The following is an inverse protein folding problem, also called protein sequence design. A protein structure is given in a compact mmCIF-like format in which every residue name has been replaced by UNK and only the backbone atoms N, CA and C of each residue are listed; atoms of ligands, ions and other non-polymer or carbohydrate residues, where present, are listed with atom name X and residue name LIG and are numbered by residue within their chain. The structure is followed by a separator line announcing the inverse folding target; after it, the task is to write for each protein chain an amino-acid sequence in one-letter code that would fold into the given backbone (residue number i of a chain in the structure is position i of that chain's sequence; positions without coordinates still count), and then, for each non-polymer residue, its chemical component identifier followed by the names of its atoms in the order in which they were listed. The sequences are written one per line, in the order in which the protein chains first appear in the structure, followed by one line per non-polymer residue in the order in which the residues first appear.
data_IF_298118389442
#
_entry.id   IF_298118389442
#
_cell.length_a   1.000
_cell.length_b   1.000
_cell.length_c   1.000
_cell.angle_alpha   90.00
_cell.angle_beta   90.00
_cell.angle_gamma   90.00
#
_symmetry.space_group_name_H-M   'P 1'
#
loop_
_entity.id
_entity.type
_entity.pdbx_description
1 polymer ?
#
# COMPACT_ATOMS: atom_id res chain seq x y z
N UNK A 1 -27.04 -22.42 -0.15
CA UNK A 1 -26.60 -21.22 -1.22
C UNK A 1 -27.18 -21.64 -1.98
N UNK A 2 -27.79 -20.98 -3.51
CA UNK A 2 -27.89 -21.83 -5.02
C UNK A 2 -27.21 -21.76 -5.83
N UNK A 3 -26.77 -23.10 -6.76
CA UNK A 3 -25.20 -23.08 -7.27
C UNK A 3 -25.58 -22.27 -8.45
N UNK A 4 -26.47 -21.59 -9.07
CA UNK A 4 -26.98 -20.69 -9.74
C UNK A 4 -26.77 -19.24 -9.59
N UNK A 5 -27.31 -19.14 -8.39
CA UNK A 5 -26.53 -17.79 -7.91
C UNK A 5 -24.90 -17.60 -8.28
N UNK A 6 -23.97 -18.82 -7.87
CA UNK A 6 -22.72 -18.35 -8.13
C UNK A 6 -22.23 -18.85 -9.52
N UNK A 7 -23.03 -19.45 -9.99
CA UNK A 7 -22.67 -19.52 -11.59
C UNK A 7 -22.46 -17.80 -12.30
N UNK A 8 -23.64 -17.41 -11.77
CA UNK A 8 -23.65 -15.77 -12.19
C UNK A 8 -22.88 -14.67 -11.68
N UNK A 9 -22.76 -14.83 -10.44
CA UNK A 9 -21.37 -14.23 -9.78
C UNK A 9 -20.21 -14.47 -10.73
N UNK A 10 -19.95 -15.10 -10.80
CA UNK A 10 -18.71 -15.50 -11.38
C UNK A 10 -18.51 -15.14 -12.85
N UNK A 11 -19.91 -15.26 -13.95
CA UNK A 11 -19.16 -15.43 -14.76
C UNK A 11 -19.43 -13.33 -15.06
N UNK A 12 -20.20 -12.45 -14.38
CA UNK A 12 -20.52 -11.18 -13.79
C UNK A 12 -19.04 -10.59 -13.62
N UNK A 13 -18.24 -11.33 -12.69
CA UNK A 13 -16.84 -11.02 -12.70
C UNK A 13 -15.88 -11.28 -13.76
N UNK A 14 -16.07 -12.04 -14.37
CA UNK A 14 -15.40 -12.34 -15.63
C UNK A 14 -15.24 -11.27 -16.67
N UNK A 15 -16.82 -11.14 -17.07
CA UNK A 15 -17.27 -10.26 -17.54
C UNK A 15 -16.71 -8.59 -17.85
N UNK A 16 -16.65 -8.24 -15.74
CA UNK A 16 -16.41 -7.27 -15.56
C UNK A 16 -14.42 -6.87 -15.65
N UNK A 17 -13.76 -7.95 -15.80
CA UNK A 17 -13.07 -8.10 -15.78
C UNK A 17 -12.25 -7.89 -17.38
N UNK A 18 -13.01 -8.36 -18.29
CA UNK A 18 -12.57 -8.32 -19.59
C UNK A 18 -12.52 -6.90 -20.15
N UNK A 19 -13.90 -6.15 -19.63
CA UNK A 19 -13.25 -4.44 -19.72
C UNK A 19 -12.55 -3.94 -18.99
N UNK A 20 -11.46 -4.40 -18.59
CA UNK A 20 -10.77 -3.31 -17.67
C UNK A 20 -9.18 -3.47 -19.02
N UNK A 21 -8.57 -2.00 -19.82
CA UNK A 21 -7.85 -1.70 -20.57
C UNK A 21 -6.67 -2.36 -20.49
N UNK A 22 -6.36 -2.35 -18.91
CA UNK A 22 -5.11 -2.51 -18.50
C UNK A 22 -4.39 -3.99 -17.71
N UNK A 23 -5.79 -4.96 -18.17
CA UNK A 23 -5.31 -6.26 -17.30
C UNK A 23 -5.82 -6.18 -16.12
N UNK A 24 -5.69 -5.61 -15.48
CA UNK A 24 -5.73 -5.93 -13.69
C UNK A 24 -7.16 -6.23 -13.21
N UNK A 25 -7.13 -7.22 -13.19
CA UNK A 25 -8.31 -7.40 -12.61
C UNK A 25 -8.61 -7.01 -10.91
N UNK A 26 -7.53 -7.42 -9.78
CA UNK A 26 -7.36 -7.18 -8.88
C UNK A 26 -6.86 -5.69 -8.55
N UNK A 27 -6.68 -5.30 -7.19
CA UNK A 27 -6.24 -4.44 -6.89
C UNK A 27 -4.54 -4.01 -7.30
N UNK A 28 -4.30 -3.08 -7.83
CA UNK A 28 -3.05 -2.72 -8.51
C UNK A 28 -2.14 -2.67 -7.31
N UNK A 29 -1.05 -3.10 -8.32
CA UNK A 29 0.62 -2.66 -6.62
C UNK A 29 1.08 -1.63 -7.25
N UNK A 30 1.29 -1.16 -8.66
CA UNK A 30 2.17 -0.58 -9.70
C UNK A 30 3.48 -0.88 -9.55
N UNK A 31 3.65 -2.26 -9.42
CA UNK A 31 5.26 -2.86 -9.31
C UNK A 31 4.50 -4.05 -10.75
N UNK A 32 4.59 -3.23 -11.97
CA UNK A 32 4.84 -3.58 -13.49
C UNK A 32 4.55 -5.25 -13.82
N UNK A 33 5.81 -5.43 -13.19
CA UNK A 33 5.99 -7.38 -13.60
C UNK A 33 5.50 -7.80 -12.49
N UNK A 34 4.92 -7.64 -11.03
CA UNK A 34 4.14 -7.86 -10.59
C UNK A 34 2.62 -8.09 -10.72
N UNK A 35 2.13 -7.53 -11.23
CA UNK A 35 0.35 -7.20 -11.45
C UNK A 35 0.83 -7.80 -12.99
N UNK A 36 1.41 -8.07 -13.92
CA UNK A 36 1.09 -8.95 -14.87
C UNK A 36 1.00 -10.26 -14.11
N UNK A 37 1.93 -10.80 -13.54
CA UNK A 37 2.06 -12.27 -13.09
C UNK A 37 1.00 -12.41 -12.01
N UNK A 38 0.19 -11.72 -11.07
CA UNK A 38 -0.63 -12.04 -9.93
C UNK A 38 -2.47 -11.13 -10.60
N UNK A 39 -2.15 -10.33 -11.69
CA UNK A 39 -3.42 -9.32 -11.98
C UNK A 39 -3.63 -8.82 -11.01
N UNK A 40 -2.63 -8.15 -10.16
CA UNK A 40 -2.83 -7.40 -9.13
C UNK A 40 -3.26 -8.35 -7.59
N UNK A 41 -4.21 -8.02 -6.96
CA UNK A 41 -4.39 -8.58 -5.47
C UNK A 41 -5.94 -8.73 -5.45
N UNK A 42 -6.35 -9.87 -5.39
CA UNK A 42 -7.66 -10.66 -5.56
C UNK A 42 -8.03 -10.80 -4.09
N UNK A 43 -9.66 -10.55 -4.77
CA UNK A 43 -10.42 -10.26 -3.26
C UNK A 43 -10.49 -11.87 -2.67
N UNK A 44 -10.27 -11.91 -1.19
CA UNK A 44 -10.13 -12.74 -0.43
C UNK A 44 -9.29 -13.91 -0.57
N UNK A 45 -7.86 -13.46 -1.35
CA UNK A 45 -6.57 -13.73 -1.11
C UNK A 45 -6.04 -14.16 0.16
N UNK A 46 -5.03 -14.50 0.54
CA UNK A 46 -4.15 -14.61 1.61
C UNK A 46 -2.51 -14.32 1.24
N UNK A 47 -1.94 -13.21 0.64
CA UNK A 47 -0.81 -13.33 0.36
C UNK A 47 0.19 -13.33 1.44
N UNK A 48 1.08 -14.35 1.37
CA UNK A 48 2.40 -14.39 2.85
C UNK A 48 3.47 -14.07 1.39
N UNK A 49 4.22 -12.32 2.33
CA UNK A 49 5.42 -11.71 1.56
C UNK A 49 6.25 -12.57 3.33
N UNK A 50 7.45 -13.36 2.62
CA UNK A 50 8.62 -13.54 3.57
C UNK A 50 9.96 -13.28 3.10
N UNK A 51 10.78 -12.66 3.79
CA UNK A 51 12.06 -12.04 3.65
C UNK A 51 12.93 -12.36 4.81
N UNK A 52 14.23 -12.58 4.99
CA UNK A 52 15.13 -12.48 5.98
C UNK A 52 15.32 -10.89 6.11
N UNK A 53 15.41 -10.30 7.67
CA UNK A 53 15.64 -9.54 8.11
C UNK A 53 16.64 -8.93 7.35
N UNK A 54 16.39 -7.18 7.10
CA UNK A 54 16.96 -6.03 6.13
C UNK A 54 16.57 -6.58 4.68
N UNK A 55 16.33 -7.09 4.52
CA UNK A 55 15.90 -7.45 3.10
C UNK A 55 15.06 -6.61 2.23
N UNK A 56 13.85 -5.67 3.17
CA UNK A 56 13.57 -4.62 2.34
C UNK A 56 11.65 -5.08 2.58
N UNK A 57 11.13 -6.28 3.33
CA UNK A 57 10.27 -6.49 3.15
C UNK A 57 9.09 -5.35 3.51
N UNK A 58 9.27 -4.63 4.62
CA UNK A 58 8.78 -3.40 5.04
C UNK A 58 8.55 -2.36 4.39
N UNK A 59 9.77 -1.91 3.59
CA UNK A 59 9.57 -0.85 2.45
C UNK A 59 9.39 -1.50 1.01
N UNK A 60 9.22 -2.62 0.77
CA UNK A 60 8.20 -2.94 -0.20
C UNK A 60 6.79 -3.17 0.17
N UNK A 61 6.44 -3.77 1.19
CA UNK A 61 4.89 -3.46 1.53
C UNK A 61 3.91 -2.05 1.45
N UNK A 62 5.11 -1.42 2.33
CA UNK A 62 4.66 0.68 2.51
C UNK A 62 5.06 0.97 1.13
N UNK A 63 5.69 0.73 0.11
CA UNK A 63 5.53 1.39 -1.18
C UNK A 63 4.26 1.08 -1.89
N UNK A 64 4.02 -0.35 -1.26
CA UNK A 64 2.33 -1.25 -2.97
C UNK A 64 1.39 -0.60 -1.89
N UNK A 65 1.59 -0.36 -0.23
CA UNK A 65 0.35 0.44 0.38
C UNK A 65 -0.02 2.00 -0.05
N UNK A 66 1.27 2.51 -0.45
CA UNK A 66 1.50 3.97 -0.85
C UNK A 66 0.82 4.24 -1.88
N UNK A 67 1.27 2.87 -2.74
CA UNK A 67 0.58 3.12 -4.15
C UNK A 67 -0.77 2.90 -4.13
N UNK A 68 -1.02 1.86 -3.68
CA UNK A 68 -2.63 1.43 -3.70
C UNK A 68 -4.29 2.62 -3.10
N UNK A 69 -2.95 3.46 -2.15
CA UNK A 69 -4.08 4.66 -1.38
C UNK A 69 -3.82 5.69 -2.39
N UNK A 70 -2.46 6.59 -2.55
CA UNK A 70 -2.17 7.13 -3.19
C UNK A 70 -2.38 7.66 -4.83
N UNK A 71 -2.75 6.62 -5.06
CA UNK A 71 -2.80 6.20 -6.84
C UNK A 71 -3.54 6.03 -7.38
N UNK A 72 -4.24 4.77 -6.51
CA UNK A 72 -5.70 4.20 -6.27
C UNK A 72 -6.75 4.44 -6.12
N UNK A 73 -6.87 5.62 -5.08
CA UNK A 73 -7.37 5.85 -3.75
C UNK A 73 -8.21 5.00 -3.63
N UNK A 74 -7.71 3.50 -2.81
CA UNK A 74 -8.52 2.48 -2.29
C UNK A 74 -7.82 2.70 -0.84
N UNK A 75 -8.78 2.51 0.20
CA UNK A 75 -8.64 2.67 1.75
C UNK A 75 -7.84 1.21 1.84
N UNK A 76 -6.44 1.72 2.90
CA UNK A 76 -5.39 0.83 2.97
C UNK A 76 -5.52 0.76 4.61
N UNK A 77 -5.79 -0.43 5.21
CA UNK A 77 -5.22 -0.61 6.65
C UNK A 77 -3.97 -1.32 7.04
N UNK A 78 -2.79 -0.93 7.79
CA UNK A 78 -1.59 -1.09 8.06
C UNK A 78 -1.40 -1.68 9.71
N UNK A 79 -1.23 -3.00 9.77
CA UNK A 79 -1.10 -3.07 11.15
C UNK A 79 0.39 -3.59 11.19
N UNK A 80 0.82 -2.93 12.17
CA UNK A 80 2.36 -2.78 12.93
C UNK A 80 2.72 -3.12 14.32
N UNK A 81 3.11 -4.74 13.99
CA UNK A 81 3.86 -5.15 15.29
C UNK A 81 5.11 -5.24 16.18
N UNK A 82 6.38 -4.30 15.46
CA UNK A 82 7.71 -3.99 15.27
C UNK A 82 7.53 -2.73 15.46
N UNK A 83 7.12 -2.08 14.21
CA UNK A 83 7.61 -0.49 14.39
C UNK A 83 6.19 0.61 14.63
N UNK A 84 6.81 2.03 15.37
CA UNK A 84 5.59 2.67 15.73
C UNK A 84 4.42 3.27 14.57
N UNK A 85 3.70 3.72 14.74
CA UNK A 85 2.77 4.59 13.41
C UNK A 85 3.61 5.78 12.91
N UNK A 86 4.02 6.37 13.80
CA UNK A 86 5.46 7.66 13.06
C UNK A 86 6.34 7.10 12.33
N UNK A 87 6.88 5.96 12.84
CA UNK A 87 8.15 5.93 12.15
C UNK A 87 7.41 4.83 10.85
N UNK A 88 6.44 4.41 9.85
CA UNK A 88 5.77 3.74 9.33
C UNK A 88 5.64 5.39 8.35
N UNK A 89 5.16 5.90 9.30
CA UNK A 89 4.55 7.59 8.22
C UNK A 89 6.03 7.95 7.75
N UNK A 90 6.76 8.06 8.19
CA UNK A 90 8.17 8.72 7.86
C UNK A 90 9.02 8.01 6.77
N UNK A 91 8.75 6.38 6.53
CA UNK A 91 9.06 5.80 5.26
C UNK A 91 7.82 6.20 4.41
N UNK A 92 6.86 6.43 4.71
CA UNK A 92 6.10 6.33 3.58
C UNK A 92 6.15 8.09 2.91
N UNK A 93 6.57 9.04 3.94
CA UNK A 93 6.57 10.47 3.59
C UNK A 93 8.10 10.42 2.46
N UNK A 94 8.73 9.89 3.37
CA UNK A 94 10.41 9.22 2.36
C UNK A 94 10.32 8.98 0.68
N UNK A 95 9.54 7.77 0.53
CA UNK A 95 8.74 7.41 -0.12
C UNK A 95 8.33 8.00 -1.30
N UNK A 96 7.51 9.28 -0.50
CA UNK A 96 6.12 10.08 -1.44
C UNK A 96 7.16 11.02 -1.93
N UNK A 97 8.10 11.82 -0.83
CA UNK A 97 8.67 13.29 -1.69
C UNK A 97 9.86 13.05 -1.88
N UNK A 98 10.50 11.46 -2.32
CA UNK A 98 11.88 11.19 -2.60
C UNK A 98 13.36 12.02 -1.94
N UNK A 99 12.71 12.15 -0.75
CA UNK A 99 13.55 13.19 0.22
C UNK A 99 13.71 11.55 1.22
N UNK A 100 15.85 11.58 1.58
CA UNK A 100 16.24 10.66 2.29
C UNK A 100 15.81 10.77 3.64
N UNK A 101 15.42 9.48 4.19
CA UNK A 101 14.65 9.17 5.48
C UNK A 101 15.76 10.14 7.33
N UNK A 102 17.09 9.93 6.58
CA UNK A 102 18.04 10.68 7.59
C UNK A 102 17.89 12.47 7.71
N UNK A 103 17.15 13.04 6.13
CA UNK A 103 17.01 14.48 6.43
C UNK A 103 15.77 14.83 7.31
N UNK A 104 14.78 14.11 6.73
CA UNK A 104 13.61 14.06 8.05
C UNK A 104 13.54 13.61 9.02
N UNK A 105 14.57 12.53 9.58
CA UNK A 105 15.01 12.85 11.21
C UNK A 105 15.69 13.91 11.80
N UNK A 106 16.67 14.29 11.16
CA UNK A 106 17.83 15.34 11.15
C UNK A 106 16.87 16.88 11.26
N UNK A 107 15.45 17.02 10.51
CA UNK A 107 14.98 18.12 10.36
C UNK A 107 16.39 18.75 9.45
N UNK A 108 16.90 18.83 8.71
CA UNK A 108 17.88 19.27 7.62
C UNK A 108 17.45 20.24 6.42
N UNK A 109 16.51 20.91 6.33
CA UNK A 109 16.07 21.25 5.54
C UNK A 109 15.87 22.64 5.42
N UNK A 110 16.51 23.04 4.09
CA UNK A 110 16.39 24.69 3.36
C UNK A 110 15.16 24.81 3.16
N UNK A 111 14.35 26.05 3.73
CA UNK A 111 13.38 27.12 3.21
C UNK A 111 12.70 26.86 2.35
N UNK A 112 13.25 26.11 0.67
CA UNK A 112 12.93 25.56 -0.08
C UNK A 112 12.18 24.23 -0.82
N UNK A 113 13.35 23.49 0.16
CA UNK A 113 12.97 22.01 0.68
C UNK A 113 11.97 21.78 1.37
N UNK A 114 11.52 22.53 2.53
CA UNK A 114 10.07 22.47 2.92
C UNK A 114 8.96 22.56 2.64
N UNK A 115 8.89 23.89 1.75
CA UNK A 115 7.90 24.17 0.68
C UNK A 115 7.76 23.20 -0.26
N UNK A 116 8.74 22.58 -0.74
CA UNK A 116 8.75 21.47 -1.58
C UNK A 116 8.02 19.77 -1.14
N UNK A 117 8.70 19.61 0.40
CA UNK A 117 8.31 18.88 0.93
C UNK A 117 7.09 18.75 1.18
N UNK A 118 6.14 20.10 2.04
CA UNK A 118 4.81 19.73 2.12
C UNK A 118 3.90 19.87 0.90
N UNK A 119 4.51 20.49 -0.66
CA UNK A 119 3.54 20.36 -1.38
C UNK A 119 3.84 18.80 -2.16
N UNK A 120 4.63 17.86 -1.93
CA UNK A 120 4.30 16.22 -1.88
C UNK A 120 3.95 16.01 -1.36
N UNK A 121 4.24 15.79 0.16
CA UNK A 121 3.48 15.04 1.04
C UNK A 121 1.99 15.32 0.93
N UNK A 122 1.33 16.28 0.66
CA UNK A 122 -0.35 16.79 0.54
C UNK A 122 -1.04 15.13 -0.37
N UNK A 123 -0.45 14.51 -1.18
CA UNK A 123 -0.85 12.94 -1.93
C UNK A 123 -1.18 12.44 -0.98
N UNK A 124 -0.45 12.23 0.22
CA UNK A 124 -0.21 11.18 0.73
C UNK A 124 -1.37 11.51 2.25
N UNK A 125 -1.36 12.87 2.36
CA UNK A 125 -2.23 13.30 3.66
C UNK A 125 -3.80 13.38 2.84
N UNK A 126 -3.92 13.11 1.68
CA UNK A 126 -5.08 13.17 1.08
C UNK A 126 -5.84 11.35 0.72
N UNK A 127 -4.85 10.35 1.07
CA UNK A 127 -5.02 9.52 0.59
C UNK A 127 -5.23 8.55 1.68
N UNK A 128 -5.92 7.52 1.76
CA UNK A 128 -6.87 6.82 2.72
C UNK A 128 -6.25 5.22 3.36
N UNK A 129 -4.65 6.24 3.57
CA UNK A 129 -4.11 5.22 4.83
C UNK A 129 -4.38 4.92 6.32
N UNK A 130 -5.03 3.80 6.98
CA UNK A 130 -4.99 3.68 8.29
C UNK A 130 -4.06 2.83 9.19
N UNK A 131 -3.30 3.60 10.04
CA UNK A 131 -2.30 2.89 10.86
C UNK A 131 -2.43 2.19 11.98
N UNK A 132 -2.99 0.80 12.65
CA UNK A 132 -2.80 1.19 14.04
C UNK A 132 -1.32 0.38 14.66
N UNK A 133 -0.49 0.54 15.57
CA UNK A 133 0.20 0.05 15.85
C UNK A 133 -0.16 -0.17 17.33
N UNK A 134 -1.04 -0.13 18.27
CA UNK A 134 -1.15 -1.24 19.33
C UNK A 134 -0.80 -2.33 19.54
N UNK A 135 0.51 -2.13 20.76
CA UNK A 135 1.07 -3.37 20.75
C UNK A 135 -0.02 -4.44 20.76
N UNK A 136 -0.13 -5.94 20.65
CA UNK A 136 -0.81 -6.58 21.06
C UNK A 136 -0.30 -7.11 22.35
N UNK A 137 -1.24 -6.58 23.44
CA UNK A 137 -0.70 -7.11 24.70
C UNK A 137 -1.83 -8.52 24.33
N UNK A 138 -1.07 -9.60 23.65
CA UNK A 138 -1.94 -11.35 24.28
C UNK A 138 -2.11 -11.76 24.96
N UNK A 139 -2.88 -11.16 26.06
CA UNK A 139 -3.40 -11.82 26.63
C UNK A 139 -4.39 -12.93 26.92
N UNK A 140 -3.39 -14.37 26.73
CA UNK A 140 -4.10 -15.53 26.48
C UNK A 140 -4.49 -16.01 28.29
#
# INVERSE_FOLDING_TARGET
MNPWLLLFKAQSEIENAMLREDGISGVGTSFTELDKITSGWQKSDMIVIAARPGMGKTAFVLSMARNVAVDHQKPVAIFSLEMSSIQLVNRLISGEAEIPAEDIRRGNFSKNEFEQFFERTKALSEAPVFIDDTPSTIHF
#
